data_IF_220429512283
#
_entry.id   IF_220429512283
#
_cell.length_a   1.000
_cell.length_b   1.000
_cell.length_c   1.000
_cell.angle_alpha   90.00
_cell.angle_beta   90.00
_cell.angle_gamma   90.00
#
_symmetry.space_group_name_H-M   'P 1'
#
loop_
_entity.id
_entity.type
_entity.pdbx_description
1 polymer ?
#
# COMPACT_ATOMS: atom_id res chain seq x y z
N UNK A 1 -16.01 44.88 -32.85
CA UNK A 1 -14.69 44.43 -32.50
C UNK A 1 -14.25 44.10 -31.32
N UNK A 2 -14.57 43.06 -30.58
CA UNK A 2 -14.53 43.17 -29.01
C UNK A 2 -13.47 41.65 -28.50
N UNK A 3 -12.56 41.73 -28.54
CA UNK A 3 -11.66 40.64 -28.41
C UNK A 3 -11.29 40.69 -26.81
N UNK A 4 -11.77 40.13 -25.84
CA UNK A 4 -11.51 40.32 -24.60
C UNK A 4 -10.62 39.03 -24.32
N UNK A 5 -9.06 39.20 -24.56
CA UNK A 5 -8.15 38.30 -24.15
C UNK A 5 -8.10 37.81 -22.71
N UNK A 6 -9.11 37.12 -22.33
CA UNK A 6 -8.68 36.48 -21.21
C UNK A 6 -7.32 35.49 -20.57
N UNK A 7 -6.74 36.00 -20.45
CA UNK A 7 -4.87 35.64 -20.60
C UNK A 7 -4.59 35.88 -18.97
N UNK A 8 -5.33 35.48 -17.95
CA UNK A 8 -5.32 35.46 -16.58
C UNK A 8 -5.65 34.65 -15.34
N UNK A 9 -6.09 33.34 -15.92
CA UNK A 9 -6.71 32.30 -15.36
C UNK A 9 -6.01 30.93 -14.58
N UNK A 10 -5.10 31.05 -15.66
CA UNK A 10 -3.82 29.51 -15.65
C UNK A 10 -2.87 29.73 -14.60
N UNK A 11 -2.01 30.54 -14.64
CA UNK A 11 -0.92 30.79 -14.31
C UNK A 11 -1.05 30.58 -12.45
N UNK A 12 -2.08 31.48 -12.16
CA UNK A 12 -2.61 31.56 -10.83
C UNK A 12 -3.06 30.11 -10.03
N UNK A 13 -3.54 29.77 -10.56
CA UNK A 13 -3.83 27.89 -10.41
C UNK A 13 -2.49 27.19 -9.99
N UNK A 14 -2.06 27.15 -11.18
CA UNK A 14 -0.75 26.13 -11.40
C UNK A 14 0.72 26.32 -9.70
N UNK A 15 0.20 28.25 -9.43
CA UNK A 15 1.14 28.47 -8.28
C UNK A 15 0.39 28.01 -6.61
N UNK A 16 -0.77 28.08 -6.83
CA UNK A 16 -1.32 27.60 -5.80
C UNK A 16 -1.49 25.65 -5.59
N UNK A 17 -1.25 25.56 -6.85
CA UNK A 17 -1.31 23.57 -6.74
C UNK A 17 0.68 22.99 -6.12
N UNK A 18 1.81 23.85 -6.41
CA UNK A 18 2.68 24.05 -5.75
C UNK A 18 2.98 24.41 -3.96
N UNK A 19 2.16 24.99 -3.83
CA UNK A 19 1.89 25.61 -2.42
C UNK A 19 1.25 24.14 -1.63
N UNK A 20 0.49 23.67 -2.31
CA UNK A 20 -0.24 21.90 -1.60
C UNK A 20 1.22 21.58 -1.01
N UNK A 21 1.89 21.38 -0.11
CA UNK A 21 2.62 20.11 0.37
C UNK A 21 2.09 18.87 0.20
N UNK A 22 2.10 18.13 -0.53
CA UNK A 22 1.42 16.57 -0.73
C UNK A 22 1.71 16.41 0.14
N UNK A 23 0.80 16.15 1.28
CA UNK A 23 1.12 15.36 2.75
C UNK A 23 1.22 14.06 2.28
N UNK A 24 2.23 13.01 2.22
CA UNK A 24 2.28 11.89 2.06
C UNK A 24 2.51 10.80 3.31
N UNK A 25 2.64 9.99 3.25
CA UNK A 25 3.09 9.03 4.57
C UNK A 25 3.77 7.61 3.49
N UNK A 26 4.79 7.43 4.54
CA UNK A 26 5.37 5.98 3.87
C UNK A 26 4.79 5.18 4.62
N UNK A 27 5.10 4.17 3.73
CA UNK A 27 4.49 2.54 4.64
C UNK A 27 5.41 1.83 4.82
N UNK A 28 6.18 0.96 5.77
CA UNK A 28 7.06 0.40 6.05
C UNK A 28 6.39 -1.08 6.99
N UNK A 29 7.68 -1.75 7.07
CA UNK A 29 7.23 -3.63 7.30
C UNK A 29 8.68 -3.69 7.13
N UNK A 30 8.56 -4.30 8.30
CA UNK A 30 10.35 -4.88 9.06
C UNK A 30 9.82 -6.26 10.17
N UNK A 31 10.61 -7.00 9.30
CA UNK A 31 10.28 -8.95 9.63
C UNK A 31 9.27 -9.45 9.81
N UNK A 32 8.70 -9.09 8.33
CA UNK A 32 6.82 -9.18 7.92
C UNK A 32 6.72 -10.60 7.93
N UNK A 33 6.35 -11.54 9.00
CA UNK A 33 5.96 -12.98 8.60
C UNK A 33 4.28 -13.45 8.65
N UNK A 34 4.28 -13.83 7.62
CA UNK A 34 2.70 -14.64 7.95
C UNK A 34 2.89 -16.40 7.70
N UNK A 35 2.04 -17.22 9.16
CA UNK A 35 2.39 -18.45 9.10
C UNK A 35 0.66 -18.73 9.05
N UNK A 36 0.09 -19.19 8.39
CA UNK A 36 -0.97 -19.85 8.19
C UNK A 36 -1.11 -21.19 8.52
N UNK A 37 -1.97 -21.16 9.76
CA UNK A 37 -2.19 -22.52 10.29
C UNK A 37 -2.67 -23.81 9.47
N UNK A 38 -2.45 -25.15 9.36
CA UNK A 38 -3.09 -26.58 8.43
C UNK A 38 -4.14 -26.84 9.13
N UNK A 39 -5.61 -26.84 8.65
CA UNK A 39 -6.54 -27.56 8.87
C UNK A 39 -6.68 -28.91 9.38
N UNK A 40 -5.72 -29.13 8.07
CA UNK A 40 -5.44 -31.39 8.93
C UNK A 40 -4.40 -31.06 9.11
N UNK A 41 -4.01 -32.83 8.66
CA UNK A 41 -2.67 -33.51 9.88
C UNK A 41 -1.17 -33.07 9.31
N UNK A 42 -1.73 -31.75 8.52
CA UNK A 42 0.21 -31.41 8.12
C UNK A 42 0.56 -30.42 8.78
N UNK A 43 1.69 -30.04 8.84
CA UNK A 43 2.44 -28.91 9.12
C UNK A 43 2.02 -27.65 8.78
N UNK A 44 2.32 -26.53 10.10
CA UNK A 44 1.71 -24.99 9.67
C UNK A 44 2.99 -24.65 8.39
N UNK A 45 2.19 -23.83 7.60
CA UNK A 45 2.83 -23.18 6.61
C UNK A 45 3.26 -21.80 6.09
N UNK A 46 4.10 -21.49 6.43
CA UNK A 46 5.12 -20.00 6.32
C UNK A 46 4.54 -19.62 4.76
N UNK A 47 3.97 -18.63 5.14
CA UNK A 47 3.52 -17.69 3.13
C UNK A 47 4.53 -16.66 2.71
N UNK A 48 4.71 -15.50 4.12
CA UNK A 48 5.61 -14.89 4.13
C UNK A 48 6.86 -14.75 5.29
N UNK A 49 8.31 -14.66 5.19
CA UNK A 49 8.72 -14.85 5.87
C UNK A 49 10.54 -13.67 5.81
N UNK A 50 9.88 -12.96 6.92
CA UNK A 50 11.36 -11.97 7.19
C UNK A 50 11.06 -10.88 6.32
N UNK A 51 10.07 -10.28 5.59
CA UNK A 51 10.16 -9.62 4.21
C UNK A 51 9.80 -8.01 5.03
N UNK A 52 11.30 -7.44 4.48
CA UNK A 52 11.50 -5.76 4.40
C UNK A 52 11.35 -4.90 3.44
N UNK A 53 10.76 -4.14 3.93
CA UNK A 53 10.35 -3.07 2.34
C UNK A 53 9.77 -1.80 2.93
N UNK A 54 9.64 -0.73 1.97
CA UNK A 54 8.91 0.39 2.25
C UNK A 54 7.79 0.86 0.80
N UNK A 55 6.73 1.28 0.95
CA UNK A 55 6.42 2.34 0.08
C UNK A 55 6.23 3.74 0.14
N UNK A 56 6.58 4.55 -1.10
CA UNK A 56 7.23 5.67 -0.97
C UNK A 56 5.91 6.56 -0.97
N UNK A 57 5.66 7.92 -0.41
CA UNK A 57 4.37 9.04 -0.64
C UNK A 57 4.41 9.03 -2.28
N UNK A 58 3.44 9.26 -2.87
CA UNK A 58 3.68 9.64 -3.66
C UNK A 58 3.90 8.89 -5.07
N UNK A 59 4.24 7.75 -4.65
CA UNK A 59 4.39 6.93 -5.82
C UNK A 59 3.12 5.29 -5.74
N UNK A 60 3.04 4.89 -6.62
CA UNK A 60 2.81 3.79 -7.16
C UNK A 60 3.34 2.49 -6.83
N UNK A 61 3.39 1.56 -5.82
CA UNK A 61 4.04 0.37 -5.51
C UNK A 61 3.62 -1.14 -6.41
N UNK A 62 4.12 -1.63 -7.34
CA UNK A 62 3.64 -3.00 -8.24
C UNK A 62 4.08 -3.80 -7.15
N UNK A 63 3.36 -5.24 -6.93
CA UNK A 63 3.69 -5.92 -6.56
C UNK A 63 3.76 -7.08 -7.34
N UNK A 64 4.74 -7.99 -7.58
CA UNK A 64 5.01 -8.74 -8.88
C UNK A 64 5.10 -10.47 -8.30
N UNK A 65 4.68 -11.31 -9.44
CA UNK A 65 5.32 -12.91 -9.00
C UNK A 65 4.54 -13.86 -9.57
N UNK A 66 4.61 -14.99 -9.08
CA UNK A 66 4.37 -16.21 -9.40
C UNK A 66 2.72 -16.67 -8.99
N UNK A 67 1.95 -17.68 -8.99
CA UNK A 67 0.83 -17.65 -8.56
C UNK A 67 1.47 -18.66 -7.46
N UNK A 68 0.65 -18.27 -6.20
CA UNK A 68 0.64 -18.59 -5.39
C UNK A 68 2.06 -18.30 -4.04
N UNK A 69 2.85 -17.32 -5.24
CA UNK A 69 4.02 -16.46 -4.21
C UNK A 69 3.55 -15.89 -2.95
N UNK A 70 2.04 -15.80 -2.66
CA UNK A 70 1.77 -14.41 -1.30
C UNK A 70 1.52 -13.44 -1.94
N UNK A 71 1.97 -12.90 -2.94
CA UNK A 71 1.19 -11.11 -3.21
C UNK A 71 0.01 -10.91 -2.34
N UNK A 72 -1.08 -11.44 -2.48
CA UNK A 72 -2.49 -11.44 -2.15
C UNK A 72 -2.38 -11.57 -0.34
N UNK A 73 -1.19 -11.88 0.24
CA UNK A 73 -1.22 -12.52 1.56
C UNK A 73 -0.24 -11.18 1.91
N UNK A 74 0.88 -10.50 1.47
CA UNK A 74 1.41 -9.54 1.72
C UNK A 74 0.49 -8.22 1.54
N UNK A 75 -0.43 -8.02 0.87
CA UNK A 75 -1.29 -7.27 0.84
C UNK A 75 -2.26 -7.13 1.81
N UNK A 76 -2.27 -8.20 2.49
CA UNK A 76 -3.97 -8.72 3.47
C UNK A 76 -3.16 -8.60 5.11
N UNK A 77 -1.68 -8.56 4.74
CA UNK A 77 -0.79 -8.19 6.26
C UNK A 77 -0.59 -6.87 6.33
N UNK A 78 -0.26 -6.14 4.77
CA UNK A 78 -0.20 -4.40 5.15
C UNK A 78 -1.74 -3.72 5.71
N UNK A 79 -2.76 -4.21 4.84
CA UNK A 79 -4.00 -4.01 5.02
C UNK A 79 -4.17 -4.06 6.40
N UNK A 80 -3.40 -5.03 7.25
CA UNK A 80 -4.00 -5.35 8.98
C UNK A 80 -5.02 -6.52 8.70
N UNK A 81 -5.49 -6.76 7.94
CA UNK A 81 -6.56 -8.07 7.91
C UNK A 81 -6.34 -9.24 8.40
N UNK A 82 -4.75 -9.60 8.35
CA UNK A 82 -4.57 -10.93 8.91
C UNK A 82 -4.77 -10.74 10.70
N UNK A 83 -4.54 -9.33 11.30
CA UNK A 83 -4.66 -9.34 12.91
C UNK A 83 -6.08 -9.30 13.54
N UNK A 84 -6.87 -9.08 12.61
CA UNK A 84 -8.44 -9.17 12.69
C UNK A 84 -8.84 -10.59 13.11
N UNK A 85 -8.22 -11.70 12.40
CA UNK A 85 -8.73 -13.15 12.26
C UNK A 85 -8.35 -14.21 13.67
N UNK A 86 -7.20 -13.59 14.30
CA UNK A 86 -6.86 -14.46 15.51
C UNK A 86 -7.25 -13.77 16.82
N UNK A 87 -8.40 -12.66 16.87
CA UNK A 87 -8.64 -11.95 18.46
C UNK A 87 -9.69 -12.83 18.84
N UNK A 88 -10.95 -13.45 17.83
CA UNK A 88 -11.76 -14.02 18.11
C UNK A 88 -11.64 -15.65 18.38
N UNK A 89 -11.42 -16.03 19.58
CA UNK A 89 -11.33 -17.60 20.26
C UNK A 89 -12.34 -17.20 21.51
N UNK A 90 -13.44 -17.45 21.26
CA UNK A 90 -14.79 -17.85 21.90
C UNK A 90 -14.26 -19.27 22.33
#
# INVERSE_FOLDING_TARGET
MEIEQNIGNDVSKNEMMKGVSKRGMHLVWEDLSVVIPNFGNGHTKRLLNGLNGYAEPNKIMAVMGPSGSGKSTLLDALAGFFLLLHHLRI
#
